data_IF_496830192742
#
_entry.id   IF_496830192742
#
_cell.length_a   1.000
_cell.length_b   1.000
_cell.length_c   1.000
_cell.angle_alpha   90.00
_cell.angle_beta   90.00
_cell.angle_gamma   90.00
#
_symmetry.space_group_name_H-M   'P 1'
#
loop_
_entity.id
_entity.type
_entity.pdbx_description
1 polymer ?
#
# COMPACT_ATOMS: atom_id res chain seq x y z
N UNK A 1 33.53 -34.10 -12.62
CA UNK A 1 33.17 -35.09 -13.98
C UNK A 1 31.18 -35.18 -13.43
N UNK A 2 30.69 -34.52 -14.30
CA UNK A 2 29.86 -35.28 -14.83
C UNK A 2 28.56 -35.36 -14.30
N UNK A 3 27.20 -35.27 -14.26
CA UNK A 3 26.39 -34.21 -15.80
C UNK A 3 25.22 -34.43 -15.33
N UNK A 4 24.46 -33.28 -15.27
CA UNK A 4 23.45 -33.06 -16.52
C UNK A 4 22.08 -33.70 -16.81
N UNK A 5 21.30 -33.26 -16.12
CA UNK A 5 19.69 -34.02 -16.47
C UNK A 5 18.63 -33.13 -16.24
N UNK A 6 18.65 -31.96 -17.19
CA UNK A 6 17.24 -31.16 -17.53
C UNK A 6 16.85 -32.23 -18.61
N UNK A 7 15.17 -31.87 -18.73
CA UNK A 7 14.29 -31.44 -19.74
C UNK A 7 13.21 -30.74 -19.40
N UNK A 8 13.25 -29.08 -19.65
CA UNK A 8 12.71 -28.49 -21.45
C UNK A 8 11.63 -29.15 -21.23
N UNK A 9 9.98 -28.60 -21.30
CA UNK A 9 9.04 -27.82 -22.40
C UNK A 9 8.52 -28.88 -22.96
N UNK A 10 7.50 -28.60 -22.74
CA UNK A 10 6.36 -29.47 -24.29
C UNK A 10 4.61 -28.34 -23.60
N UNK A 11 4.64 -27.04 -24.55
CA UNK A 11 3.82 -26.27 -24.77
C UNK A 11 3.10 -27.30 -25.70
N UNK A 12 1.27 -27.47 -25.23
CA UNK A 12 0.29 -27.78 -25.94
C UNK A 12 -0.83 -27.36 -25.45
N UNK A 13 -1.48 -26.90 -25.98
CA UNK A 13 -3.13 -26.04 -26.57
C UNK A 13 -4.26 -26.70 -25.40
N UNK A 14 -4.96 -25.57 -24.89
CA UNK A 14 -6.61 -26.34 -24.79
C UNK A 14 -6.92 -27.01 -25.42
N UNK A 15 -8.01 -27.10 -25.45
CA UNK A 15 -9.58 -27.95 -25.64
C UNK A 15 -11.06 -27.22 -25.45
N UNK A 16 -11.17 -25.86 -26.05
CA UNK A 16 -12.33 -26.05 -26.23
C UNK A 16 -13.21 -26.80 -25.82
N UNK A 17 -14.51 -26.34 -24.72
CA UNK A 17 -15.15 -26.28 -24.23
C UNK A 17 -16.39 -26.66 -25.52
N UNK A 18 -16.55 -28.14 -25.48
CA UNK A 18 -17.96 -28.81 -26.24
C UNK A 18 -18.61 -29.47 -25.34
N UNK A 19 -19.69 -29.38 -25.06
CA UNK A 19 -20.99 -29.74 -25.02
C UNK A 19 -21.73 -31.27 -23.79
N UNK A 20 -22.27 -30.61 -22.89
CA UNK A 20 -23.27 -31.72 -21.97
C UNK A 20 -23.63 -31.05 -20.39
N UNK A 21 -24.59 -30.95 -20.25
CA UNK A 21 -26.09 -30.35 -20.77
C UNK A 21 -26.63 -29.35 -19.90
N UNK A 22 -28.05 -29.12 -21.28
CA UNK A 22 -28.52 -28.11 -19.69
C UNK A 22 -29.18 -28.72 -18.52
N UNK A 23 -28.92 -27.64 -17.78
CA UNK A 23 -29.09 -27.77 -16.16
C UNK A 23 -30.49 -26.30 -16.20
N UNK A 24 -31.60 -26.54 -15.85
CA UNK A 24 -32.54 -25.81 -15.51
C UNK A 24 -32.15 -24.71 -15.03
N UNK A 25 -32.93 -23.38 -15.41
CA UNK A 25 -32.76 -22.19 -13.99
C UNK A 25 -33.29 -23.10 -12.69
N UNK A 26 -32.25 -22.92 -12.06
CA UNK A 26 -33.50 -22.99 -10.45
C UNK A 26 -32.34 -24.08 -9.55
N UNK A 27 -31.21 -23.74 -10.04
CA UNK A 27 -30.35 -24.26 -9.11
C UNK A 27 -28.81 -23.22 -8.94
N UNK A 28 -29.15 -21.66 -8.38
CA UNK A 28 -28.02 -21.03 -8.06
C UNK A 28 -27.24 -22.09 -6.71
N UNK A 29 -25.99 -23.19 -7.56
CA UNK A 29 -24.84 -23.12 -6.49
C UNK A 29 -24.69 -21.56 -5.92
N UNK A 30 -25.09 -21.79 -4.89
CA UNK A 30 -24.30 -20.93 -3.73
C UNK A 30 -23.43 -22.03 -3.07
N UNK A 31 -22.04 -22.02 -4.07
CA UNK A 31 -21.22 -22.71 -3.41
C UNK A 31 -20.77 -22.10 -1.63
N UNK A 32 -21.19 -22.56 -0.94
CA UNK A 32 -21.19 -22.98 0.25
C UNK A 32 -19.79 -22.89 0.03
N UNK A 33 -18.76 -21.86 0.71
CA UNK A 33 -16.97 -21.77 0.91
C UNK A 33 -17.26 -22.32 2.84
N UNK A 34 -17.53 -23.78 2.08
CA UNK A 34 -17.26 -24.81 3.44
C UNK A 34 -16.09 -24.34 3.95
N UNK A 35 -15.93 -23.50 5.12
CA UNK A 35 -14.71 -23.20 6.20
C UNK A 35 -14.36 -24.12 6.25
N UNK A 36 -13.57 -25.05 6.07
CA UNK A 36 -12.58 -26.14 6.84
C UNK A 36 -11.79 -26.04 7.96
N UNK A 37 -12.09 -24.35 8.43
CA UNK A 37 -11.45 -24.66 9.91
C UNK A 37 -12.44 -25.30 11.10
N UNK A 38 -11.78 -25.56 12.09
CA UNK A 38 -12.22 -26.20 13.25
C UNK A 38 -13.55 -25.36 13.78
N UNK A 39 -14.90 -25.40 14.13
CA UNK A 39 -16.12 -24.90 14.28
C UNK A 39 -15.43 -23.83 15.66
N UNK A 40 -14.95 -24.06 16.23
CA UNK A 40 -14.40 -22.75 17.28
C UNK A 40 -13.69 -21.70 16.16
N UNK A 41 -13.53 -21.80 15.12
CA UNK A 41 -13.12 -20.36 14.51
C UNK A 41 -13.33 -19.78 13.58
N UNK A 42 -15.68 -19.87 13.64
CA UNK A 42 -16.63 -19.69 13.01
C UNK A 42 -16.65 -18.33 13.61
N UNK A 43 -16.67 -17.32 12.85
CA UNK A 43 -17.30 -16.05 12.82
C UNK A 43 -18.17 -15.60 13.71
N UNK A 44 -18.00 -15.56 15.02
CA UNK A 44 -19.04 -15.27 16.44
C UNK A 44 -19.71 -13.89 15.94
N UNK A 45 -21.29 -13.60 16.34
CA UNK A 45 -21.11 -12.34 15.92
C UNK A 45 -20.99 -11.70 17.32
N UNK A 46 -20.94 -10.32 17.26
CA UNK A 46 -20.29 -9.06 18.38
C UNK A 46 -21.07 -9.19 19.38
N UNK A 47 -20.66 -9.15 20.86
CA UNK A 47 -21.42 -8.94 21.81
C UNK A 47 -22.44 -8.10 21.51
N UNK A 48 -23.94 -7.49 22.30
CA UNK A 48 -24.61 -6.39 22.24
C UNK A 48 -23.60 -5.43 23.46
N UNK A 49 -23.98 -4.36 22.78
CA UNK A 49 -23.21 -3.09 23.59
C UNK A 49 -23.66 -3.24 24.97
N UNK A 50 -25.11 -2.83 25.38
CA UNK A 50 -25.84 -3.09 26.57
C UNK A 50 -26.52 -4.33 26.78
N UNK A 51 -25.92 -4.74 28.21
CA UNK A 51 -27.19 -5.94 28.68
C UNK A 51 -28.45 -5.12 29.37
N UNK A 52 -29.17 -6.55 29.49
CA UNK A 52 -30.64 -6.18 30.26
C UNK A 52 -30.59 -4.79 31.19
N UNK A 53 -31.54 -4.20 31.41
CA UNK A 53 -31.59 -3.39 32.87
C UNK A 53 -32.31 -4.03 33.75
N UNK A 54 -31.41 -4.59 35.08
CA UNK A 54 -31.80 -4.78 36.05
C UNK A 54 -31.84 -3.48 37.59
N UNK A 55 -33.40 -3.80 38.15
CA UNK A 55 -33.60 -2.95 39.24
C UNK A 55 -33.11 -3.69 40.67
N UNK A 56 -32.53 -2.71 41.37
CA UNK A 56 -32.69 -3.27 42.75
C UNK A 56 -30.72 -4.17 42.56
N UNK A 57 -30.49 -4.24 41.82
CA UNK A 57 -28.98 -5.60 41.55
C UNK A 57 -29.51 -6.79 41.25
N UNK A 58 -30.44 -6.93 41.41
CA UNK A 58 -31.11 -8.57 41.33
C UNK A 58 -32.26 -9.13 40.31
N UNK A 59 -33.70 -8.11 40.30
CA UNK A 59 -34.50 -8.04 39.48
C UNK A 59 -34.18 -7.57 38.21
N UNK A 60 -34.76 -8.13 37.43
CA UNK A 60 -34.54 -7.58 35.87
C UNK A 60 -35.29 -6.77 35.39
N UNK A 61 -35.52 -5.72 34.70
CA UNK A 61 -36.23 -4.68 34.48
C UNK A 61 -37.94 -5.76 33.63
N UNK A 62 -37.86 -6.83 33.21
CA UNK A 62 -38.75 -7.62 32.11
C UNK A 62 -39.72 -8.26 33.33
N UNK A 63 -39.39 -8.40 34.62
CA UNK A 63 -40.30 -8.86 35.37
C UNK A 63 -41.12 -7.82 35.70
N UNK A 64 -40.86 -6.44 35.72
CA UNK A 64 -41.21 -5.42 36.07
C UNK A 64 -42.16 -4.87 35.32
N UNK A 65 -41.66 -5.22 33.30
CA UNK A 65 -42.53 -5.41 32.03
C UNK A 65 -43.74 -6.01 32.41
N UNK A 66 -43.41 -7.23 32.75
CA UNK A 66 -44.23 -8.19 32.90
C UNK A 66 -45.64 -7.80 33.87
N UNK A 67 -45.22 -7.29 35.06
CA UNK A 67 -46.17 -7.37 35.92
C UNK A 67 -46.64 -6.06 35.66
N UNK A 68 -46.56 -4.64 35.04
CA UNK A 68 -46.99 -3.52 34.33
C UNK A 68 -48.36 -3.32 33.81
N UNK A 69 -48.92 -4.11 33.33
CA UNK A 69 -50.26 -3.93 32.31
C UNK A 69 -51.10 -4.53 33.74
N UNK A 70 -50.70 -5.28 34.80
CA UNK A 70 -51.90 -5.78 35.73
C UNK A 70 -51.94 -4.77 37.08
N UNK A 71 -50.62 -4.53 37.38
CA UNK A 71 -50.77 -3.53 38.73
C UNK A 71 -49.71 -2.63 38.77
N UNK A 72 -49.39 -2.19 37.09
CA UNK A 72 -48.68 -0.81 37.45
C UNK A 72 -47.07 -0.47 37.66
N UNK A 73 -46.51 0.50 38.04
CA UNK A 73 -45.31 0.54 38.81
C UNK A 73 -45.32 -0.15 39.99
N UNK A 74 -46.07 0.27 41.37
CA UNK A 74 -46.04 -0.23 42.16
C UNK A 74 -45.92 -1.64 42.94
N UNK A 75 -46.63 -2.50 41.52
CA UNK A 75 -47.12 -3.73 42.03
C UNK A 75 -45.76 -4.44 42.02
N UNK A 76 -45.12 -4.58 41.55
CA UNK A 76 -43.44 -5.55 41.68
C UNK A 76 -43.17 -5.04 43.27
N UNK A 77 -43.45 -4.08 43.28
CA UNK A 77 -42.81 -2.82 45.06
C UNK A 77 -43.67 -3.65 46.08
N UNK A 78 -44.89 -3.92 46.07
CA UNK A 78 -45.61 -3.78 46.99
C UNK A 78 -45.71 -5.77 46.86
N UNK A 79 -45.59 -6.61 45.85
CA UNK A 79 -45.54 -8.24 45.52
C UNK A 79 -43.75 -8.11 46.51
N UNK A 80 -42.69 -7.54 46.33
CA UNK A 80 -41.44 -8.14 47.05
C UNK A 80 -41.27 -7.31 48.45
N UNK A 81 -42.42 -6.61 49.10
CA UNK A 81 -42.56 -6.29 50.50
C UNK A 81 -43.51 -7.13 51.19
N UNK A 82 -44.96 -7.81 50.33
CA UNK A 82 -45.95 -8.86 50.74
C UNK A 82 -45.36 -10.23 50.82
N UNK A 83 -44.03 -10.26 49.87
CA UNK A 83 -43.36 -11.74 50.13
C UNK A 83 -42.87 -12.04 51.32
N UNK A 84 -41.79 -10.33 51.79
CA UNK A 84 -40.90 -10.37 52.73
C UNK A 84 -41.58 -10.40 54.30
N UNK A 85 -42.85 -10.08 53.85
CA UNK A 85 -43.87 -10.09 55.12
C UNK A 85 -44.28 -11.40 55.35
N UNK A 86 -44.47 -12.06 54.38
CA UNK A 86 -45.23 -13.40 54.35
C UNK A 86 -44.20 -14.63 54.57
N UNK A 87 -42.66 -14.04 54.36
CA UNK A 87 -41.93 -15.33 54.87
C UNK A 87 -41.35 -15.11 56.02
N UNK A 88 -41.39 -13.89 56.53
CA UNK A 88 -41.68 -14.09 58.38
C UNK A 88 -42.56 -14.04 58.96
N UNK A 89 -43.77 -14.01 58.41
CA UNK A 89 -44.97 -14.38 59.18
C UNK A 89 -45.14 -15.71 59.57
N UNK A 90 -44.75 -16.81 57.95
CA UNK A 90 -44.94 -18.50 58.26
C UNK A 90 -44.24 -18.67 58.53
N UNK A 91 -42.83 -18.32 59.19
CA UNK A 91 -41.49 -18.48 59.44
C UNK A 91 -40.81 -19.45 58.82
N UNK A 92 -40.98 -19.45 57.27
CA UNK A 92 -40.09 -20.19 56.52
C UNK A 92 -38.84 -19.10 56.42
N UNK A 93 -38.45 -18.17 56.73
CA UNK A 93 -37.61 -17.40 56.98
C UNK A 93 -37.45 -17.11 58.05
N UNK A 94 -36.04 -18.29 59.25
CA UNK A 94 -36.57 -17.69 61.10
C UNK A 94 -35.07 -17.09 60.67
N UNK A 95 -35.48 -15.84 61.78
CA UNK A 95 -34.48 -15.36 62.34
C UNK A 95 -33.61 -15.65 63.55
N UNK A 96 -32.02 -15.91 63.01
CA UNK A 96 -31.25 -16.59 63.94
C UNK A 96 -30.37 -15.71 63.57
N UNK A 97 -29.34 -15.67 64.69
CA UNK A 97 -27.66 -15.15 65.10
C UNK A 97 -27.21 -14.84 63.70
N UNK A 98 -27.09 -15.73 62.66
CA UNK A 98 -26.53 -16.38 61.05
C UNK A 98 -27.52 -14.50 60.46
N UNK A 99 -29.08 -14.52 60.39
CA UNK A 99 -29.34 -13.62 59.95
C UNK A 99 -28.21 -12.21 59.87
N UNK A 100 -28.24 -11.35 61.34
CA UNK A 100 -26.91 -10.77 61.47
C UNK A 100 -25.73 -10.24 60.97
N UNK A 101 -25.17 -11.71 60.61
CA UNK A 101 -24.21 -11.56 59.82
C UNK A 101 -24.11 -11.52 57.96
N UNK A 102 -25.55 -12.28 58.07
CA UNK A 102 -25.98 -12.40 56.28
C UNK A 102 -26.11 -10.89 56.07
N UNK A 103 -26.86 -9.51 56.93
CA UNK A 103 -27.33 -8.38 56.50
C UNK A 103 -26.27 -7.79 56.40
N UNK A 104 -24.96 -7.64 57.52
CA UNK A 104 -23.57 -7.35 57.61
C UNK A 104 -22.49 -7.91 56.26
N UNK A 105 -22.81 -9.07 55.82
CA UNK A 105 -22.16 -9.49 54.74
C UNK A 105 -22.70 -8.51 52.95
N UNK A 106 -23.75 -8.46 52.93
CA UNK A 106 -24.34 -7.79 51.97
C UNK A 106 -24.82 -6.73 52.10
N UNK A 107 -24.59 -5.90 53.22
CA UNK A 107 -24.38 -4.31 53.29
C UNK A 107 -22.56 -3.93 53.05
N UNK A 108 -22.00 -4.58 53.50
CA UNK A 108 -20.78 -4.36 53.00
C UNK A 108 -19.79 -5.12 51.31
N UNK A 109 -21.05 -5.83 50.79
CA UNK A 109 -21.06 -6.36 49.53
C UNK A 109 -21.94 -5.34 48.54
N UNK A 110 -22.72 -4.32 49.07
CA UNK A 110 -23.50 -3.14 48.83
C UNK A 110 -22.28 -1.92 48.30
N UNK A 111 -21.59 -1.81 49.61
CA UNK A 111 -20.76 -0.91 49.75
C UNK A 111 -19.67 -0.50 48.85
N UNK A 112 -18.84 -2.11 48.65
CA UNK A 112 -17.65 -2.22 47.72
C UNK A 112 -18.71 -1.66 46.30
N UNK A 113 -19.42 -2.42 45.80
CA UNK A 113 -20.13 -2.56 44.27
C UNK A 113 -20.08 -0.77 44.21
N UNK A 114 -20.71 0.21 44.95
CA UNK A 114 -21.30 1.41 44.87
C UNK A 114 -20.02 2.00 45.12
N UNK A 115 -18.90 1.91 45.69
CA UNK A 115 -17.64 2.41 45.82
C UNK A 115 -16.40 2.56 44.84
N UNK A 116 -16.55 0.75 44.43
CA UNK A 116 -15.19 0.25 43.93
C UNK A 116 -16.02 -0.26 42.30
N UNK A 117 -17.12 0.01 41.99
CA UNK A 117 -17.54 -0.93 40.61
C UNK A 117 -17.23 -0.07 39.62
N UNK A 118 -17.07 1.51 39.50
CA UNK A 118 -16.93 2.44 38.77
C UNK A 118 -15.49 2.25 38.14
N UNK A 119 -15.10 2.34 39.47
CA UNK A 119 -13.22 1.80 39.08
C UNK A 119 -12.90 0.52 38.30
N UNK A 120 -13.85 -0.56 38.84
CA UNK A 120 -13.66 -1.94 37.94
C UNK A 120 -14.05 -2.02 36.63
N UNK A 121 -15.05 -1.20 36.37
CA UNK A 121 -15.66 -1.10 35.33
C UNK A 121 -15.06 -0.51 33.99
N UNK A 122 -14.47 0.64 34.59
CA UNK A 122 -13.08 1.35 33.44
C UNK A 122 -12.08 0.70 33.65
N UNK A 123 -11.91 -0.31 34.57
CA UNK A 123 -10.34 -0.86 34.46
C UNK A 123 -10.62 -2.18 33.47
N UNK A 124 -12.07 -3.11 33.39
CA UNK A 124 -12.28 -3.91 32.41
C UNK A 124 -12.16 -3.39 31.27
N UNK A 125 -12.55 -2.11 30.97
CA UNK A 125 -12.88 -1.30 29.50
C UNK A 125 -11.53 -1.29 28.83
N UNK A 126 -10.55 -0.71 29.99
CA UNK A 126 -9.30 -0.28 29.97
C UNK A 126 -8.42 -1.72 29.09
N UNK A 127 -8.74 -2.58 30.02
CA UNK A 127 -7.78 -3.85 29.22
C UNK A 127 -8.49 -4.53 27.54
N UNK A 128 -9.66 -4.43 27.43
CA UNK A 128 -10.35 -4.50 26.39
C UNK A 128 -9.76 -3.67 25.23
N UNK A 129 -9.40 -2.57 25.58
CA UNK A 129 -9.16 -1.05 24.60
C UNK A 129 -7.75 -1.68 24.14
N UNK A 130 -7.09 -1.85 25.11
CA UNK A 130 -5.12 -2.50 25.50
C UNK A 130 -5.12 -3.08 24.15
N UNK A 131 -6.17 -4.67 24.26
CA UNK A 131 -6.39 -5.61 23.62
C UNK A 131 -6.65 -5.07 22.06
N UNK A 132 -7.43 -4.36 21.66
CA UNK A 132 -8.06 -4.06 20.46
C UNK A 132 -7.07 -2.92 20.00
N UNK A 133 -5.97 -2.09 20.81
CA UNK A 133 -5.39 -1.15 20.03
C UNK A 133 -3.92 -1.73 19.83
N UNK A 134 -3.70 -2.66 20.43
CA UNK A 134 -2.63 -3.40 19.83
C UNK A 134 -2.59 -4.60 19.29
N UNK A 135 -3.65 -5.03 18.74
CA UNK A 135 -4.34 -5.98 17.57
C UNK A 135 -4.55 -5.35 16.82
N UNK A 136 -4.81 -3.64 16.64
CA UNK A 136 -4.95 -2.66 15.31
C UNK A 136 -3.43 -2.39 15.07
N UNK A 137 -2.36 -1.93 16.11
CA UNK A 137 -1.11 -1.40 15.70
C UNK A 137 -0.16 -2.67 15.27
N UNK A 138 -0.45 -3.69 15.48
CA UNK A 138 0.59 -5.04 15.06
C UNK A 138 -0.26 -5.69 13.27
N UNK A 139 -1.46 -5.26 13.23
CA UNK A 139 -1.85 -5.28 11.90
C UNK A 139 -1.46 -3.92 10.70
N UNK A 140 -1.44 -2.90 11.28
CA UNK A 140 -1.60 -1.65 10.86
C UNK A 140 0.11 -1.49 10.29
N UNK A 141 1.05 -2.15 11.39
CA UNK A 141 2.26 -2.19 10.95
C UNK A 141 2.40 -3.24 9.89
N UNK A 142 2.20 -4.75 10.11
CA UNK A 142 2.02 -5.63 8.86
C UNK A 142 1.78 -5.12 7.78
N UNK A 143 0.24 -4.10 7.72
CA UNK A 143 -0.06 -3.68 6.23
C UNK A 143 1.08 -3.20 5.62
N UNK A 144 1.31 -1.95 6.38
CA UNK A 144 2.73 -1.02 6.10
C UNK A 144 3.65 -1.77 5.48
N UNK A 145 4.74 -2.72 6.29
CA UNK A 145 5.07 -3.69 5.79
C UNK A 145 5.69 -4.13 4.83
N UNK A 146 4.37 -4.51 4.29
CA UNK A 146 3.63 -5.44 3.18
C UNK A 146 3.49 -4.26 1.98
N UNK A 147 3.15 -2.94 2.20
CA UNK A 147 3.00 -1.60 1.26
C UNK A 147 4.34 -1.39 0.75
N UNK A 148 5.62 -1.17 1.76
CA UNK A 148 6.76 -0.72 1.77
C UNK A 148 7.82 -1.95 0.91
N UNK A 149 7.21 -3.05 1.11
CA UNK A 149 8.29 -4.17 0.28
C UNK A 149 7.79 -4.31 -1.08
N UNK A 150 6.27 -3.76 -1.30
CA UNK A 150 5.20 -3.95 -2.34
C UNK A 150 6.06 -2.38 -3.42
N UNK A 151 6.21 -1.46 -3.03
CA UNK A 151 6.66 -0.27 -3.08
C UNK A 151 8.04 -0.56 -3.58
N UNK A 152 9.10 -0.77 -2.99
CA UNK A 152 10.04 -1.44 -3.13
C UNK A 152 10.49 -2.43 -4.36
N UNK A 153 10.22 -3.02 -4.51
CA UNK A 153 9.92 -4.07 -5.61
C UNK A 153 9.24 -3.44 -6.76
N UNK A 154 8.15 -2.49 -6.80
CA UNK A 154 8.11 -1.72 -8.29
C UNK A 154 9.00 -0.59 -8.28
N UNK A 155 9.47 -0.09 -7.56
CA UNK A 155 10.95 0.49 -7.53
C UNK A 155 12.01 0.25 -8.74
N UNK A 156 12.21 -1.26 -8.04
CA UNK A 156 13.14 -2.34 -8.76
C UNK A 156 12.98 -2.68 -10.24
N UNK A 157 10.92 -2.94 -10.18
CA UNK A 157 11.01 -3.02 -11.91
C UNK A 157 11.25 -1.93 -12.67
N UNK A 158 11.00 -0.63 -11.94
CA UNK A 158 11.14 0.34 -12.89
C UNK A 158 12.90 0.45 -13.32
N UNK A 159 13.67 0.27 -12.24
CA UNK A 159 15.18 0.61 -12.32
C UNK A 159 15.39 -0.43 -13.69
N UNK A 160 14.52 -2.16 -13.49
CA UNK A 160 15.10 -2.93 -14.71
C UNK A 160 14.46 -2.42 -16.02
N UNK A 161 13.00 -2.04 -16.12
CA UNK A 161 12.72 -1.66 -17.13
C UNK A 161 13.28 -0.44 -17.86
N UNK A 162 14.28 0.40 -17.28
CA UNK A 162 15.01 1.49 -17.49
C UNK A 162 16.20 1.21 -18.50
N UNK A 163 16.83 0.04 -17.83
CA UNK A 163 18.05 -1.08 -17.95
C UNK A 163 18.62 -0.57 -19.72
N UNK A 164 17.36 -0.83 -20.31
CA UNK A 164 17.30 -0.93 -21.83
C UNK A 164 18.27 0.75 -22.76
N UNK A 165 17.47 1.88 -22.23
CA UNK A 165 18.21 3.49 -22.35
C UNK A 165 19.58 3.22 -22.28
N UNK A 166 20.24 2.89 -21.40
CA UNK A 166 21.60 2.73 -21.12
C UNK A 166 22.12 1.91 -22.08
N UNK A 167 22.04 0.91 -22.74
CA UNK A 167 22.36 0.45 -24.26
C UNK A 167 22.21 0.84 -25.18
N UNK A 168 20.95 1.60 -24.93
CA UNK A 168 20.48 2.55 -26.55
C UNK A 168 21.63 2.99 -26.84
N UNK A 169 22.02 4.34 -25.59
CA UNK A 169 22.69 5.53 -25.75
C UNK A 169 24.25 5.26 -26.07
N UNK A 170 24.72 3.82 -25.18
CA UNK A 170 25.81 3.61 -25.89
C UNK A 170 26.04 3.21 -27.45
N UNK A 171 24.79 2.43 -27.85
CA UNK A 171 24.96 1.91 -29.28
C UNK A 171 25.11 3.31 -30.14
N UNK A 172 23.76 4.44 -29.48
CA UNK A 172 23.98 5.63 -30.83
C UNK A 172 25.32 6.29 -30.29
N UNK A 173 25.99 6.54 -29.04
CA UNK A 173 27.41 6.97 -29.19
C UNK A 173 28.38 6.62 -29.96
N UNK A 174 28.59 5.46 -30.27
CA UNK A 174 29.56 4.22 -30.82
C UNK A 174 29.14 5.09 -32.77
N UNK A 175 28.08 4.87 -32.95
CA UNK A 175 27.09 5.10 -34.27
C UNK A 175 27.57 6.92 -34.09
N UNK A 176 27.67 7.51 -33.18
CA UNK A 176 27.68 8.75 -34.14
C UNK A 176 29.51 8.83 -34.01
N UNK A 177 30.40 8.17 -32.85
CA UNK A 177 31.54 8.05 -33.11
C UNK A 177 32.63 8.18 -34.46
N UNK A 178 31.48 7.06 -34.88
CA UNK A 178 32.21 6.23 -36.36
C UNK A 178 31.88 7.41 -37.33
N UNK A 179 30.25 7.80 -37.39
CA UNK A 179 29.97 9.19 -38.20
C UNK A 179 30.75 10.35 -38.28
N UNK A 180 31.06 10.77 -37.27
CA UNK A 180 32.08 11.89 -36.79
C UNK A 180 33.44 11.61 -37.57
N UNK A 181 34.27 10.68 -36.73
CA UNK A 181 35.59 10.19 -37.49
C UNK A 181 35.42 10.13 -39.31
N UNK A 182 33.95 9.62 -39.64
CA UNK A 182 33.93 9.33 -40.89
C UNK A 182 34.07 10.79 -41.74
N UNK A 183 33.41 11.84 -41.17
CA UNK A 183 33.31 12.74 -41.72
C UNK A 183 34.75 14.12 -41.77
N UNK A 184 35.34 13.67 -40.49
CA UNK A 184 36.75 14.38 -40.41
C UNK A 184 37.31 13.78 -41.20
N UNK A 185 37.86 12.53 -41.46
CA UNK A 185 38.41 12.37 -42.45
C UNK A 185 37.85 12.75 -44.03
N UNK A 186 37.10 12.62 -44.31
CA UNK A 186 36.39 13.23 -45.51
C UNK A 186 36.76 15.43 -45.54
N UNK A 187 36.58 15.89 -44.37
CA UNK A 187 36.60 16.71 -44.56
C UNK A 187 38.44 17.09 -44.60
N UNK A 188 38.87 16.13 -43.63
CA UNK A 188 40.60 16.70 -44.11
C UNK A 188 40.93 16.57 -45.79
N UNK A 189 40.27 15.14 -45.99
CA UNK A 189 40.70 15.01 -47.61
C UNK A 189 39.89 16.59 -48.47
N UNK A 190 39.00 16.83 -47.91
CA UNK A 190 38.51 17.72 -48.59
C UNK A 190 39.49 19.28 -48.76
N UNK A 191 39.96 19.50 -47.46
CA UNK A 191 40.58 20.45 -47.06
C UNK A 191 42.25 20.24 -47.80
N UNK A 192 42.86 19.08 -48.34
CA UNK A 192 43.66 19.22 -48.18
C UNK A 192 43.91 19.63 -50.33
N UNK A 193 43.02 19.25 -50.73
CA UNK A 193 42.43 19.41 -52.17
C UNK A 193 42.36 20.99 -52.74
N UNK A 194 41.32 21.47 -51.69
CA UNK A 194 41.26 22.59 -51.69
C UNK A 194 42.86 23.71 -51.10
N UNK A 195 43.44 23.12 -50.26
CA UNK A 195 44.88 23.73 -49.93
C UNK A 195 45.83 23.57 -51.34
N UNK A 196 45.78 22.63 -51.91
CA UNK A 196 46.43 22.46 -53.29
C UNK A 196 45.87 23.57 -54.54
N UNK A 197 44.96 23.40 -54.56
CA UNK A 197 44.02 24.73 -55.82
C UNK A 197 44.45 25.83 -54.86
N UNK A 198 44.30 26.50 -53.83
CA UNK A 198 44.60 27.39 -53.79
C UNK A 198 45.89 28.31 -53.43
N UNK A 199 46.89 27.10 -53.43
CA UNK A 199 48.32 27.01 -53.86
C UNK A 199 48.59 27.37 -55.14
N UNK A 200 48.30 26.80 -55.72
CA UNK A 200 48.28 26.95 -57.72
C UNK A 200 47.50 28.63 -57.97
N UNK A 201 46.13 28.82 -57.10
CA UNK A 201 45.45 29.95 -57.32
C UNK A 201 46.56 31.21 -56.78
N UNK A 202 47.39 31.39 -55.64
CA UNK A 202 48.31 31.85 -55.24
C UNK A 202 49.42 32.58 -56.09
N UNK A 203 50.16 30.90 -56.45
CA UNK A 203 51.48 31.42 -57.09
C UNK A 203 50.89 32.25 -58.60
N UNK A 204 49.74 31.90 -59.14
CA UNK A 204 49.41 32.80 -60.82
C UNK A 204 49.32 33.68 -60.04
N UNK A 205 48.32 34.11 -59.19
CA UNK A 205 48.42 35.66 -58.79
C UNK A 205 49.70 35.91 -58.40
N UNK A 206 50.54 35.42 -57.47
CA UNK A 206 51.65 36.24 -57.71
C UNK A 206 52.64 36.20 -58.56
N UNK A 207 52.84 35.59 -59.84
CA UNK A 207 53.19 35.98 -60.92
C UNK A 207 52.81 36.93 -61.50
N UNK A 208 51.26 37.14 -62.02
CA UNK A 208 50.65 37.86 -62.51
C UNK A 208 51.00 39.68 -61.87
N UNK A 209 51.57 39.49 -60.48
CA UNK A 209 51.61 40.67 -59.99
C UNK A 209 53.23 40.83 -60.26
N UNK A 210 54.00 39.87 -59.70
CA UNK A 210 55.48 40.09 -60.44
C UNK A 210 55.56 41.15 -61.78
N UNK A 211 55.01 39.94 -62.82
CA UNK A 211 54.60 40.53 -63.86
C UNK A 211 54.35 42.24 -64.36
N UNK A 212 53.37 42.68 -63.54
CA UNK A 212 52.96 43.59 -63.56
C UNK A 212 53.91 45.00 -62.89
N UNK A 213 54.30 44.51 -61.71
CA UNK A 213 55.22 45.05 -60.84
C UNK A 213 56.53 45.48 -62.21
N UNK A 214 57.17 44.26 -62.66
CA UNK A 214 58.15 44.57 -63.86
C UNK A 214 58.09 45.08 -64.79
N UNK A 215 56.63 45.12 -65.74
CA UNK A 215 56.02 46.09 -67.15
C UNK A 215 56.23 47.40 -66.10
N UNK A 216 55.37 47.35 -65.01
CA UNK A 216 55.65 48.85 -64.54
C UNK A 216 56.80 49.64 -64.18
N UNK A 217 57.70 49.07 -64.06
CA UNK A 217 59.27 49.65 -63.40
C UNK A 217 59.88 49.65 -64.92
N UNK A 218 59.52 49.05 -65.87
CA UNK A 218 59.99 48.73 -67.52
C UNK A 218 59.36 49.88 -68.44
N UNK A 219 58.59 50.39 -67.80
CA UNK A 219 57.87 51.82 -68.60
C UNK A 219 58.20 52.55 -67.75
N UNK A 220 58.32 52.78 -67.06
CA UNK A 220 58.84 53.71 -65.83
C UNK A 220 60.16 54.03 -66.31
N UNK A 221 61.06 52.81 -66.42
CA UNK A 221 62.57 53.42 -67.25
C UNK A 221 62.59 54.21 -68.17
N UNK A 222 61.65 53.18 -69.11
CA UNK A 222 61.72 53.52 -70.53
C UNK A 222 61.19 55.48 -70.60
N UNK A 223 60.39 55.66 -69.39
CA UNK A 223 59.56 57.01 -69.72
C UNK A 223 60.98 57.86 -69.17
N UNK A 224 61.72 57.93 -67.91
CA UNK A 224 62.91 58.41 -67.48
C UNK A 224 64.11 58.34 -68.68
N UNK A 225 64.22 57.26 -69.17
CA UNK A 225 65.14 57.42 -70.45
C UNK A 225 64.51 58.14 -71.48
N UNK A 226 63.44 58.23 -71.77
CA UNK A 226 63.15 59.21 -72.71
C UNK A 226 62.80 60.86 -72.61
N UNK A 227 62.63 61.04 -71.50
CA UNK A 227 62.63 62.03 -70.98
C UNK A 227 64.40 62.95 -70.79
N UNK A 228 65.64 62.04 -70.47
CA UNK A 228 66.62 62.18 -70.65
C UNK A 228 67.41 62.36 -71.60
N UNK A 229 66.87 62.71 -72.81
CA UNK A 229 67.83 62.70 -73.75
C UNK A 229 67.83 64.50 -74.11
#
# INVERSE_FOLDING_TARGET
MLSRGVPSAATAAAPSLKNAALLGPGVLQATRIFHKGQPSLAPVPPLPEYGGKVRLGLIPEEFFQFLYPKTGVTGPYVLGTGLILYLLSKEIYVITAETFSAISTIGVLVYVIKKYGASIGEFADKLNEQKTAQLEEVKQASIRQIQDAVDLQKSQQALVQKRHYLFDVQRNNIAMALEVTYWERLHSVYKEVKNRLDYHISVQNMMRQNEQGHTINWVEKNVVQSISV
#
